data_IF_185797526010
#
_entry.id   IF_185797526010
#
_cell.length_a   1.000
_cell.length_b   1.000
_cell.length_c   1.000
_cell.angle_alpha   90.00
_cell.angle_beta   90.00
_cell.angle_gamma   90.00
#
_symmetry.space_group_name_H-M   'P 1'
#
loop_
_entity.id
_entity.type
_entity.pdbx_description
1 polymer ?
#
# COMPACT_ATOMS: atom_id res chain seq x y z
N UNK A 1 1.02 -0.48 -14.33
CA UNK A 1 0.65 -1.52 -13.08
C UNK A 1 1.06 -2.57 -13.17
N UNK A 2 1.69 -3.21 -12.24
CA UNK A 2 2.85 -4.11 -11.74
C UNK A 2 2.38 -5.19 -11.85
N UNK A 3 2.25 -6.87 -11.92
CA UNK A 3 1.91 -7.69 -11.79
C UNK A 3 1.81 -7.87 -10.31
N UNK A 4 0.45 -8.28 -9.59
CA UNK A 4 -0.21 -8.51 -8.45
C UNK A 4 0.01 -10.17 -7.93
N UNK A 5 0.87 -10.91 -7.59
CA UNK A 5 1.00 -12.20 -7.29
C UNK A 5 1.17 -12.45 -5.64
N UNK A 6 1.83 -11.53 -5.08
CA UNK A 6 2.31 -12.12 -3.70
C UNK A 6 0.87 -12.15 -2.75
N UNK A 7 1.01 -13.22 -2.29
CA UNK A 7 -0.10 -13.49 -0.91
C UNK A 7 0.42 -12.45 0.56
N UNK A 8 -0.64 -12.09 1.07
CA UNK A 8 -0.11 -10.63 2.46
C UNK A 8 0.92 -11.76 3.38
N UNK A 9 1.20 -13.02 3.58
CA UNK A 9 1.91 -13.71 4.39
C UNK A 9 3.57 -13.21 3.39
N UNK A 10 3.58 -13.34 2.37
CA UNK A 10 4.66 -13.06 1.86
C UNK A 10 5.05 -11.06 1.85
N UNK A 11 4.31 -10.62 2.23
CA UNK A 11 4.22 -8.95 2.18
C UNK A 11 4.23 -8.59 3.57
N UNK A 12 3.68 -9.68 4.17
CA UNK A 12 4.19 -9.44 6.13
C UNK A 12 5.58 -9.47 6.23
N UNK A 13 6.34 -10.71 5.33
CA UNK A 13 7.70 -11.14 5.88
C UNK A 13 8.60 -9.99 4.86
N UNK A 14 8.03 -9.36 4.15
CA UNK A 14 9.33 -8.01 3.11
C UNK A 14 8.84 -7.30 4.03
N UNK A 15 7.84 -6.81 4.97
CA UNK A 15 7.64 -5.51 5.08
C UNK A 15 8.16 -5.25 6.87
N UNK A 16 7.86 -6.55 7.43
CA UNK A 16 7.63 -6.72 8.95
C UNK A 16 6.26 -6.38 9.46
N UNK A 17 5.56 -5.98 8.75
CA UNK A 17 4.31 -5.53 9.20
C UNK A 17 2.90 -6.95 9.99
N UNK A 18 2.62 -6.86 10.55
CA UNK A 18 1.24 -7.61 10.48
C UNK A 18 0.35 -8.00 9.60
N UNK A 19 -0.02 -8.64 9.48
CA UNK A 19 -1.47 -8.91 8.48
C UNK A 19 -2.52 -7.47 8.41
N UNK A 20 -3.00 -8.00 10.10
CA UNK A 20 -3.84 -6.55 11.09
C UNK A 20 -2.88 -5.16 10.77
N UNK A 21 -2.12 -4.82 9.92
CA UNK A 21 -1.76 -3.30 10.02
C UNK A 21 -1.77 -3.51 8.32
N UNK A 22 -1.41 -4.54 7.37
CA UNK A 22 -1.44 -4.45 5.98
C UNK A 22 -3.16 -4.27 5.64
N UNK A 23 -3.97 -5.45 6.44
CA UNK A 23 -5.26 -4.99 6.26
C UNK A 23 -5.91 -3.84 6.40
N UNK A 24 -5.61 -3.30 7.72
CA UNK A 24 -6.03 -1.74 7.94
C UNK A 24 -5.47 -0.53 7.08
N UNK A 25 -4.10 -0.74 6.19
CA UNK A 25 -3.73 0.36 5.19
C UNK A 25 -4.39 0.44 4.30
N UNK A 26 -4.93 -1.22 4.19
CA UNK A 26 -6.43 -1.28 2.92
C UNK A 26 -7.76 -0.44 3.06
N UNK A 27 -8.00 -0.67 4.04
CA UNK A 27 -8.98 -0.74 4.77
C UNK A 27 -9.45 1.25 4.70
N UNK A 28 -7.88 1.51 5.22
CA UNK A 28 -7.75 3.36 4.77
C UNK A 28 -7.46 3.71 3.68
N UNK A 29 -7.77 3.24 2.55
CA UNK A 29 -7.57 2.86 1.13
C UNK A 29 -6.39 3.67 0.64
N UNK A 30 -5.11 3.41 1.36
CA UNK A 30 -3.75 3.66 1.05
C UNK A 30 -3.37 2.92 -0.04
N UNK A 31 -3.37 1.39 -0.38
CA UNK A 31 -3.14 0.84 -0.97
C UNK A 31 -4.16 -0.10 -1.65
N UNK A 32 -4.06 -0.95 -2.46
CA UNK A 32 -5.07 -1.36 -3.67
C UNK A 32 -4.80 -2.76 -4.13
N UNK A 33 -4.79 -3.85 -3.35
CA UNK A 33 -4.34 -5.29 -4.04
C UNK A 33 -5.63 -5.81 -4.54
N UNK A 34 -5.30 -6.50 -5.79
CA UNK A 34 -6.38 -7.12 -6.56
C UNK A 34 -6.65 -8.32 -5.38
N UNK A 35 -8.18 -8.61 -5.61
CA UNK A 35 -8.62 -10.07 -5.25
C UNK A 35 -8.15 -11.51 -6.55
N UNK A 36 -7.96 -12.57 -6.08
CA UNK A 36 -8.02 -13.41 -7.22
C UNK A 36 -9.44 -14.11 -6.86
N UNK A 37 -9.46 -15.26 -8.05
CA UNK A 37 -10.73 -15.63 -8.20
C UNK A 37 -11.16 -16.40 -6.48
N UNK A 38 -10.66 -17.20 -5.98
CA UNK A 38 -10.47 -17.45 -4.55
C UNK A 38 -10.76 -16.73 -3.38
N UNK A 39 -10.35 -15.27 -3.75
CA UNK A 39 -11.15 -14.19 -2.59
C UNK A 39 -9.81 -13.77 -1.81
N UNK A 40 -8.67 -14.57 -2.20
CA UNK A 40 -7.61 -13.86 -1.53
C UNK A 40 -6.64 -12.82 -1.83
N UNK A 41 -6.18 -11.75 -1.41
CA UNK A 41 -5.43 -10.80 -1.40
C UNK A 41 -4.18 -11.20 -2.55
N UNK A 42 -4.24 -10.53 -3.42
CA UNK A 42 -2.63 -9.97 -4.05
C UNK A 42 -2.38 -8.52 -3.95
N UNK A 43 -0.52 -8.79 -3.82
CA UNK A 43 -0.30 -7.73 -3.87
C UNK A 43 1.25 -7.55 -5.28
N UNK A 44 1.36 -6.58 -5.33
CA UNK A 44 2.75 -6.16 -6.53
C UNK A 44 4.04 -5.34 -5.48
N UNK A 45 5.17 -5.37 -5.98
CA UNK A 45 6.38 -5.26 -5.38
C UNK A 45 6.01 -3.39 -5.04
N UNK A 46 5.05 -3.27 -5.53
CA UNK A 46 5.18 -1.51 -5.26
C UNK A 46 3.91 -1.40 -4.62
N UNK A 47 3.33 -2.16 -4.04
CA UNK A 47 2.42 -2.30 -2.56
C UNK A 47 2.95 -3.06 -1.44
N UNK A 48 4.43 -3.45 -1.72
CA UNK A 48 4.83 -3.62 -0.63
C UNK A 48 6.02 -2.17 -0.63
N UNK A 49 6.70 -1.73 -1.54
CA UNK A 49 7.30 -0.17 -1.42
C UNK A 49 6.29 0.48 -0.44
N UNK A 50 5.64 0.84 -0.67
CA UNK A 50 4.24 1.55 -0.27
C UNK A 50 3.69 1.46 1.08
N UNK A 51 3.53 0.17 1.30
CA UNK A 51 3.33 -0.02 2.80
C UNK A 51 4.48 -0.29 3.70
N UNK A 52 5.67 -0.11 3.06
CA UNK A 52 6.90 0.14 3.69
C UNK A 52 6.85 2.08 4.20
N UNK A 53 6.42 2.15 3.15
CA UNK A 53 6.59 3.85 3.21
C UNK A 53 5.51 4.38 4.09
N UNK A 54 4.58 3.75 3.90
CA UNK A 54 3.92 4.43 5.14
C UNK A 54 3.90 4.02 6.33
N UNK A 55 4.65 2.83 6.51
CA UNK A 55 4.94 2.35 8.12
C UNK A 55 5.63 3.44 8.53
N UNK A 56 6.89 4.12 7.75
CA UNK A 56 7.40 4.79 8.02
C UNK A 56 7.29 5.97 8.77
N UNK A 57 6.17 6.70 7.56
CA UNK A 57 5.23 7.71 7.76
C UNK A 57 4.23 7.55 9.32
N UNK A 58 3.73 6.50 9.88
CA UNK A 58 3.42 6.38 10.73
C UNK A 58 3.93 6.51 12.03
N UNK A 59 5.55 5.92 11.88
CA UNK A 59 6.48 6.43 12.83
C UNK A 59 6.57 7.79 13.10
N UNK A 60 6.70 8.92 12.37
CA UNK A 60 6.85 9.56 12.22
C UNK A 60 6.02 10.77 12.82
N UNK A 61 4.68 10.22 13.09
CA UNK A 61 3.85 10.49 13.86
C UNK A 61 2.61 10.78 12.83
N UNK A 62 2.55 10.61 11.72
CA UNK A 62 1.53 10.92 10.55
C UNK A 62 0.38 9.80 10.61
N UNK A 63 -0.62 10.52 10.62
CA UNK A 63 -2.04 10.07 10.22
C UNK A 63 -2.10 9.11 8.97
N UNK A 64 -3.06 8.56 8.91
CA UNK A 64 -3.66 7.70 7.73
C UNK A 64 -4.37 8.19 6.73
N UNK A 65 -5.23 9.67 7.59
CA UNK A 65 -5.73 10.68 6.68
C UNK A 65 -5.08 10.98 5.96
N UNK A 66 -3.77 11.94 6.50
CA UNK A 66 -2.83 12.74 6.07
C UNK A 66 -1.98 11.89 5.18
N UNK A 67 -1.85 10.28 5.20
CA UNK A 67 -1.18 9.81 3.65
C UNK A 67 -2.19 9.98 2.66
N UNK A 68 -3.71 9.61 2.78
CA UNK A 68 -4.61 9.53 2.38
C UNK A 68 -4.53 10.80 0.99
N UNK A 69 -4.95 12.14 1.90
CA UNK A 69 -4.75 13.13 1.34
C UNK A 69 -3.51 13.26 0.38
N UNK A 70 -2.85 13.10 1.01
CA UNK A 70 -1.27 13.54 -0.02
C UNK A 70 -1.33 12.23 -1.34
N UNK A 71 -1.92 11.47 -1.28
CA UNK A 71 -1.28 10.49 -1.88
C UNK A 71 -2.78 10.47 -3.32
N UNK A 72 -4.05 11.15 -3.00
CA UNK A 72 -5.01 11.80 -3.67
C UNK A 72 -4.16 13.18 -4.82
N UNK A 73 -3.41 13.67 -4.00
CA UNK A 73 -2.94 14.92 -4.65
C UNK A 73 -1.83 14.66 -5.72
N UNK A 74 -0.83 13.15 -5.53
CA UNK A 74 0.11 12.87 -6.38
C UNK A 74 -0.29 12.82 -7.97
N UNK A 75 -1.60 12.19 -7.81
CA UNK A 75 -2.54 11.73 -9.17
C UNK A 75 -2.81 13.22 -10.36
N UNK A 76 -2.45 14.38 -9.74
CA UNK A 76 -2.16 15.78 -10.56
C UNK A 76 -0.66 16.24 -11.06
N UNK A 77 0.16 15.43 -11.47
CA UNK A 77 1.54 15.78 -11.36
C UNK A 77 2.27 15.43 -12.41
N UNK A 78 1.92 14.24 -12.29
CA UNK A 78 2.04 13.16 -13.81
C UNK A 78 2.49 13.47 -15.23
N UNK A 79 1.26 14.16 -15.15
CA UNK A 79 1.10 14.74 -16.90
C UNK A 79 1.95 16.13 -17.66
N UNK A 80 3.31 16.03 -16.36
CA UNK A 80 4.44 17.71 -16.86
C UNK A 80 5.38 17.53 -16.36
N UNK A 81 6.32 16.25 -16.63
CA UNK A 81 7.30 16.43 -16.64
C UNK A 81 8.15 15.93 -18.17
N UNK A 82 8.42 17.38 -18.89
CA UNK A 82 9.48 17.04 -19.96
C UNK A 82 9.51 15.93 -21.04
#
# INVERSE_FOLDING_TARGET
MHEKVMNIGTVRELTGLSERQIRYYEEKQLIFPRRSKGGARKFSFEDVERLKEIHMKMKDGFRTFDLRKSAAGTLKLDSGRS
#
